data_IF_707006147483
#
_entry.id   IF_707006147483
#
_cell.length_a   1.000
_cell.length_b   1.000
_cell.length_c   1.000
_cell.angle_alpha   90.00
_cell.angle_beta   90.00
_cell.angle_gamma   90.00
#
_symmetry.space_group_name_H-M   'P 1'
#
loop_
_entity.id
_entity.type
_entity.pdbx_description
1 polymer ?
#
# COMPACT_ATOMS: atom_id res chain seq x y z
N UNK A 1 0.83 -14.31 -18.82
CA UNK A 1 -0.18 -12.97 -18.28
C UNK A 1 1.50 -12.16 -18.07
N UNK A 2 0.85 -10.79 -18.17
CA UNK A 2 1.88 -9.91 -18.05
C UNK A 2 1.71 -9.51 -16.28
N UNK A 3 3.45 -9.21 -15.62
CA UNK A 3 4.07 -9.19 -14.57
C UNK A 3 3.51 -7.52 -14.22
N UNK A 4 2.48 -7.29 -12.95
CA UNK A 4 2.38 -5.82 -12.66
C UNK A 4 3.67 -5.08 -12.65
N UNK A 5 3.73 -3.40 -12.92
CA UNK A 5 4.48 -2.74 -13.55
C UNK A 5 4.64 -1.50 -12.29
N UNK A 6 5.40 -1.43 -11.74
CA UNK A 6 5.39 -0.67 -10.53
C UNK A 6 5.66 0.34 -11.04
N UNK A 7 4.67 1.76 -10.67
CA UNK A 7 5.14 3.21 -10.58
C UNK A 7 4.78 4.08 -9.06
N UNK A 8 5.81 5.42 -9.36
CA UNK A 8 4.83 6.35 -8.28
C UNK A 8 3.76 7.03 -8.48
N UNK A 9 3.06 7.19 -7.75
CA UNK A 9 1.77 8.29 -7.72
C UNK A 9 2.06 9.89 -8.52
N UNK A 10 1.68 9.92 -9.05
CA UNK A 10 2.11 11.19 -9.96
C UNK A 10 0.72 12.24 -9.83
N UNK A 11 -0.37 11.83 -10.27
CA UNK A 11 -1.04 13.05 -10.47
C UNK A 11 -2.71 12.60 -9.86
N UNK A 12 -2.88 13.75 -9.68
CA UNK A 12 -4.43 13.60 -8.64
C UNK A 12 -5.53 12.69 -9.25
N UNK A 13 -5.29 12.34 -10.86
CA UNK A 13 -6.47 11.22 -11.31
C UNK A 13 -5.95 9.98 -10.66
N UNK A 14 -4.82 9.91 -9.63
CA UNK A 14 -4.59 8.38 -9.59
C UNK A 14 -4.98 8.03 -7.96
N UNK A 15 -5.40 9.89 -7.36
CA UNK A 15 -6.50 9.18 -6.27
C UNK A 15 -7.60 8.67 -6.20
N UNK A 16 -8.03 8.70 -8.07
CA UNK A 16 -9.51 8.46 -8.22
C UNK A 16 -9.07 6.76 -8.16
N UNK A 17 -7.90 6.63 -9.30
CA UNK A 17 -7.51 5.20 -9.62
C UNK A 17 -7.56 4.32 -8.47
N UNK A 18 -7.21 4.78 -7.16
CA UNK A 18 -6.60 4.10 -5.84
C UNK A 18 -8.24 4.06 -5.51
N UNK A 19 -8.87 4.51 -5.57
CA UNK A 19 -10.52 4.91 -4.68
C UNK A 19 -11.02 3.59 -5.53
N UNK A 20 -11.15 3.84 -7.17
CA UNK A 20 -11.71 2.38 -7.87
C UNK A 20 -10.99 0.93 -7.31
N UNK A 21 -9.59 1.30 -7.53
CA UNK A 21 -9.05 0.05 -6.49
C UNK A 21 -9.27 -0.80 -5.21
N UNK A 22 -9.14 0.01 -4.15
CA UNK A 22 -9.92 -0.19 -3.06
C UNK A 22 -11.50 -0.70 -3.00
N UNK A 23 -12.24 0.06 -4.11
CA UNK A 23 -13.66 -0.16 -4.14
C UNK A 23 -13.75 -1.92 -4.61
N UNK A 24 -13.04 -2.23 -5.38
CA UNK A 24 -13.21 -3.45 -6.35
C UNK A 24 -12.21 -4.70 -5.26
N UNK A 25 -11.62 -4.23 -4.80
CA UNK A 25 -10.35 -5.04 -3.75
C UNK A 25 -11.70 -5.44 -2.18
N UNK A 26 -12.10 -4.77 -2.08
CA UNK A 26 -13.65 -4.60 -1.29
C UNK A 26 -14.82 -5.99 -1.09
N UNK A 27 -15.02 -5.68 -2.81
CA UNK A 27 -16.06 -6.87 -3.15
C UNK A 27 -15.75 -7.82 -3.16
N UNK A 28 -14.39 -8.15 -3.73
CA UNK A 28 -13.56 -9.98 -4.14
C UNK A 28 -13.10 -9.97 -2.64
N UNK A 29 -13.11 -9.31 -2.05
CA UNK A 29 -12.84 -10.08 -0.19
C UNK A 29 -14.10 -10.36 0.48
N UNK A 30 -15.09 -9.74 0.16
CA UNK A 30 -16.46 -10.62 0.92
C UNK A 30 -16.13 -10.12 2.43
N UNK A 31 -15.77 -8.42 2.29
CA UNK A 31 -15.93 -7.94 3.23
C UNK A 31 -14.76 -8.30 4.24
N UNK A 32 -13.93 -9.04 4.18
CA UNK A 32 -12.74 -9.62 4.50
C UNK A 32 -11.78 -8.00 4.61
N UNK A 33 -11.67 -7.64 5.70
CA UNK A 33 -10.72 -5.97 5.14
C UNK A 33 -8.86 -6.93 4.95
N UNK A 34 -8.47 -6.45 3.90
CA UNK A 34 -7.24 -7.15 4.01
C UNK A 34 -6.51 -6.14 3.15
N UNK A 35 -7.41 -4.95 2.86
CA UNK A 35 -7.01 -3.63 2.40
C UNK A 35 -8.03 -2.58 3.26
N UNK A 36 -7.35 -1.59 2.85
CA UNK A 36 -8.64 -0.38 3.10
C UNK A 36 -9.56 0.03 3.07
N UNK A 37 -10.29 0.71 3.70
CA UNK A 37 -11.71 0.83 2.79
C UNK A 37 -11.55 2.01 2.22
N UNK A 38 -12.42 2.51 1.20
CA UNK A 38 -12.77 3.98 0.60
C UNK A 38 -12.50 5.05 1.68
N UNK A 39 -13.49 5.10 2.62
CA UNK A 39 -13.66 5.42 3.76
C UNK A 39 -11.83 6.40 4.41
N UNK A 40 -11.57 4.79 4.70
CA UNK A 40 -9.83 5.32 5.46
C UNK A 40 -9.09 5.89 4.27
N UNK A 41 -9.26 5.29 2.76
CA UNK A 41 -8.33 6.07 1.83
C UNK A 41 -9.14 7.72 1.99
N UNK A 42 -9.83 8.14 1.54
CA UNK A 42 -10.28 9.25 1.49
C UNK A 42 -10.00 10.07 2.96
N UNK A 43 -10.23 9.62 4.00
CA UNK A 43 -10.05 10.14 5.28
C UNK A 43 -8.67 10.56 5.62
N UNK A 44 -8.03 9.51 4.74
CA UNK A 44 -6.26 9.90 4.89
C UNK A 44 -5.66 10.93 3.90
N UNK A 45 -5.98 10.97 2.49
CA UNK A 45 -6.05 11.50 1.36
C UNK A 45 -6.45 13.17 2.16
N UNK A 46 -7.48 13.60 2.01
CA UNK A 46 -7.94 14.69 2.47
C UNK A 46 -8.37 15.58 3.95
N UNK A 47 -7.81 14.34 4.88
CA UNK A 47 -7.97 14.96 6.10
C UNK A 47 -6.90 14.89 6.82
N UNK A 48 -5.76 13.09 7.10
CA UNK A 48 -4.76 13.18 7.62
C UNK A 48 -3.77 13.67 6.89
N UNK A 49 -3.44 13.19 5.69
CA UNK A 49 -2.12 13.87 5.16
C UNK A 49 -2.05 15.11 4.99
N UNK A 50 -3.50 16.39 4.95
CA UNK A 50 -3.26 17.41 5.03
C UNK A 50 -3.39 18.06 5.75
N UNK A 51 -3.55 17.55 7.13
CA UNK A 51 -4.04 18.77 8.37
C UNK A 51 -2.53 17.88 9.32
N UNK A 52 -2.11 16.95 8.88
CA UNK A 52 -1.30 15.65 9.68
C UNK A 52 0.12 15.56 9.37
N UNK A 53 -0.13 14.82 7.98
CA UNK A 53 1.76 14.11 8.07
C UNK A 53 2.23 15.07 7.20
N UNK A 54 1.30 15.38 6.01
CA UNK A 54 1.99 16.36 4.97
C UNK A 54 2.92 15.30 3.89
N UNK A 55 2.81 14.35 3.64
CA UNK A 55 3.45 14.04 2.96
C UNK A 55 3.59 14.43 1.60
N UNK A 56 4.67 13.79 0.96
CA UNK A 56 4.55 14.34 -0.73
C UNK A 56 3.77 13.03 -1.23
N UNK A 57 2.98 13.07 -2.10
CA UNK A 57 2.56 11.50 -2.28
C UNK A 57 3.54 11.00 -2.93
N UNK A 58 4.35 11.63 -3.88
CA UNK A 58 4.84 10.88 -5.08
C UNK A 58 6.34 10.22 -4.57
N UNK A 59 6.14 10.96 -3.58
CA UNK A 59 7.68 10.34 -2.37
C UNK A 59 7.11 8.64 -1.79
N UNK A 60 6.22 8.74 -1.67
CA UNK A 60 5.44 7.75 -0.14
C UNK A 60 4.61 6.91 -0.88
N UNK A 61 3.92 6.88 -2.30
CA UNK A 61 2.91 5.63 -2.72
C UNK A 61 3.72 5.29 -3.97
N UNK A 62 3.72 4.22 -3.80
CA UNK A 62 4.34 2.99 -4.80
C UNK A 62 2.93 2.54 -5.52
N UNK A 63 3.06 2.29 -7.04
CA UNK A 63 1.41 1.34 -7.77
C UNK A 63 2.31 0.72 -8.09
N UNK A 64 0.86 -0.64 -8.42
CA UNK A 64 1.88 -1.62 -9.60
C UNK A 64 0.47 -1.68 -10.56
N UNK A 65 0.50 -1.90 -11.84
CA UNK A 65 -0.21 -2.03 -12.72
C UNK A 65 -0.25 -3.06 -13.65
N UNK A 66 -1.59 -3.28 -13.87
CA UNK A 66 -1.34 -4.83 -14.90
C UNK A 66 -2.40 -4.09 -15.67
N UNK A 67 -2.50 -3.99 -17.18
CA UNK A 67 -3.42 -3.97 -18.41
C UNK A 67 -3.86 -2.69 -17.73
N UNK A 68 -3.34 -0.97 -17.49
CA UNK A 68 -3.70 0.02 -17.12
C UNK A 68 -4.42 -0.03 -16.06
N UNK A 69 -4.80 -1.09 -15.42
CA UNK A 69 -5.34 -0.68 -13.82
C UNK A 69 -4.49 -1.26 -12.55
N UNK A 70 -4.94 0.08 -11.51
CA UNK A 70 -3.72 -0.53 -10.39
C UNK A 70 -4.18 -2.15 -9.82
N UNK A 71 -3.11 -2.55 -9.66
CA UNK A 71 -3.51 -4.05 -8.69
C UNK A 71 -2.60 -4.42 -7.37
N UNK A 72 -1.81 -3.29 -6.86
CA UNK A 72 -1.26 -3.09 -5.62
C UNK A 72 -0.59 -1.56 -5.68
N UNK A 73 -0.42 -1.56 -4.19
CA UNK A 73 -0.48 -0.76 -3.65
C UNK A 73 0.35 -0.41 -2.25
N UNK A 74 1.69 0.15 -1.97
CA UNK A 74 2.20 0.41 -0.66
C UNK A 74 2.29 1.81 -0.45
N UNK A 75 1.37 2.54 0.55
CA UNK A 75 1.35 3.15 1.33
C UNK A 75 1.62 3.74 2.63
N UNK A 76 1.68 4.82 3.32
CA UNK A 76 1.92 5.41 4.91
C UNK A 76 0.98 5.97 5.22
N UNK A 77 0.42 5.36 6.23
CA UNK A 77 -0.24 6.65 6.94
C UNK A 77 0.32 7.59 8.16
N UNK A 78 0.91 6.98 8.78
CA UNK A 78 2.12 7.79 9.39
C UNK A 78 3.51 7.77 9.12
N UNK A 79 4.45 8.85 9.74
CA UNK A 79 5.78 8.53 9.34
C UNK A 79 6.88 6.82 10.07
N UNK A 80 6.95 6.50 8.88
CA UNK A 80 7.77 5.02 9.53
C UNK A 80 6.53 3.65 9.60
N UNK A 81 5.62 3.76 8.64
CA UNK A 81 4.50 2.89 8.46
C UNK A 81 4.00 2.92 7.16
N UNK A 82 4.00 1.45 6.91
CA UNK A 82 4.06 1.28 5.77
C UNK A 82 2.29 -0.21 5.00
N UNK A 83 1.80 0.23 4.40
CA UNK A 83 0.26 -0.81 4.09
C UNK A 83 0.62 -1.22 3.06
N UNK A 84 -0.03 -2.47 2.95
CA UNK A 84 0.10 -3.42 1.47
C UNK A 84 -1.23 -3.40 1.33
N UNK A 85 -1.53 -3.19 0.24
CA UNK A 85 -3.08 -3.37 -0.89
C UNK A 85 -2.96 -4.16 -1.69
N UNK A 86 -3.52 -5.20 -2.20
CA UNK A 86 -3.46 -5.94 -3.41
C UNK A 86 -4.87 -6.45 -3.61
N UNK A 87 -4.89 -6.54 -4.87
CA UNK A 87 -6.03 -7.01 -5.34
C UNK A 87 -6.09 -8.36 -5.24
N UNK A 88 -7.01 -9.27 -4.80
CA UNK A 88 -6.71 -10.69 -4.87
C UNK A 88 -6.45 -11.56 -6.05
N UNK A 89 -7.19 -11.17 -7.48
CA UNK A 89 -6.99 -11.98 -7.82
C UNK A 89 -5.64 -11.59 -8.94
N UNK A 90 -5.16 -11.01 -8.37
CA UNK A 90 -3.24 -10.66 -8.71
C UNK A 90 -2.16 -10.90 -7.69
N UNK A 91 -2.73 -11.60 -6.66
CA UNK A 91 -1.68 -12.11 -5.14
C UNK A 91 -0.65 -12.71 -6.08
N UNK A 92 -1.57 -13.40 -6.99
CA UNK A 92 0.02 -14.58 -6.97
C UNK A 92 0.95 -13.89 -8.20
N UNK A 93 0.18 -12.81 -8.77
CA UNK A 93 1.43 -11.74 -10.10
C UNK A 93 1.92 -10.84 -9.63
N UNK A 94 1.54 -10.59 -7.96
CA UNK A 94 2.05 -9.28 -7.17
C UNK A 94 3.30 -9.99 -6.54
N UNK A 95 4.91 -9.30 -6.54
CA UNK A 95 5.54 -9.65 -5.61
C UNK A 95 5.78 -9.25 -4.33
N UNK A 96 5.52 -10.14 -3.64
CA UNK A 96 5.23 -9.78 -2.16
C UNK A 96 6.87 -9.19 -1.80
N UNK A 97 7.63 -9.66 -2.23
CA UNK A 97 9.21 -9.42 -2.03
C UNK A 97 9.48 -8.11 -2.47
N UNK A 98 8.92 -7.86 -3.37
CA UNK A 98 8.84 -6.44 -3.71
C UNK A 98 8.38 -5.69 -3.30
N UNK A 99 7.46 -6.03 -3.13
CA UNK A 99 6.06 -4.76 -2.08
C UNK A 99 6.85 -4.27 -1.21
N UNK A 100 7.58 -5.60 -0.36
CA UNK A 100 8.21 -5.23 1.18
C UNK A 100 9.67 -4.36 0.87
N UNK A 101 10.42 -4.83 -0.47
CA UNK A 101 11.38 -4.21 -0.70
C UNK A 101 11.03 -2.62 -0.91
N UNK A 102 10.71 -1.75 -1.62
CA UNK A 102 10.05 -0.64 -1.67
C UNK A 102 9.47 -0.43 -0.40
N UNK A 103 8.74 -0.70 0.65
CA UNK A 103 8.68 -0.43 1.75
C UNK A 103 10.02 0.16 2.67
N UNK A 104 10.76 -0.73 2.18
CA UNK A 104 11.70 -0.92 3.45
C UNK A 104 12.70 0.71 2.86
N UNK A 105 12.95 0.82 1.37
CA UNK A 105 13.40 2.06 0.93
C UNK A 105 12.58 3.41 0.99
N UNK A 106 11.16 3.35 0.63
CA UNK A 106 10.76 4.48 0.78
C UNK A 106 10.43 5.28 2.33
N UNK A 107 9.39 4.16 3.01
CA UNK A 107 8.69 4.45 4.38
C UNK A 107 9.18 4.61 5.74
N UNK A 108 10.44 3.92 6.22
CA UNK A 108 11.31 4.18 7.26
C UNK A 108 11.55 5.45 7.74
N UNK A 109 11.54 5.64 8.99
CA UNK A 109 11.72 6.90 9.39
C UNK A 109 12.93 6.71 10.56
N UNK A 110 13.67 7.81 10.82
CA UNK A 110 14.79 7.34 11.35
C UNK A 110 14.02 7.89 12.78
N UNK A 111 14.48 7.18 14.24
CA UNK A 111 14.92 7.35 14.76
C UNK A 111 15.59 8.10 16.15
N UNK A 112 15.34 7.79 17.41
CA UNK A 112 16.30 8.94 18.24
C UNK A 112 17.92 8.23 17.83
N UNK A 113 17.62 6.97 17.95
CA UNK A 113 19.08 6.35 17.99
C UNK A 113 19.67 6.25 16.79
N UNK A 114 18.99 6.88 15.82
CA UNK A 114 19.72 6.92 14.57
C UNK A 114 19.31 5.83 13.50
N UNK A 115 18.64 4.63 13.91
CA UNK A 115 18.07 3.68 13.60
C UNK A 115 16.99 3.85 12.33
N UNK A 116 17.44 3.22 11.29
CA UNK A 116 15.73 3.11 10.36
C UNK A 116 14.44 2.41 11.25
N UNK A 117 13.64 2.74 10.80
CA UNK A 117 12.34 2.06 11.66
C UNK A 117 11.24 1.64 10.38
N UNK A 118 10.58 0.85 10.49
CA UNK A 118 9.58 0.75 9.97
C UNK A 118 8.65 -0.21 10.50
N UNK A 119 7.41 0.31 10.38
CA UNK A 119 6.31 -0.66 11.59
C UNK A 119 5.38 -1.17 9.76
N UNK A 120 4.74 -2.24 10.30
CA UNK A 120 3.46 -2.93 9.29
C UNK A 120 2.41 -3.45 10.21
N UNK A 121 1.33 -3.82 9.55
CA UNK A 121 0.13 -4.33 10.28
C UNK A 121 -0.41 -5.34 9.60
N UNK A 122 -0.03 -6.79 10.21
CA UNK A 122 -0.90 -7.79 8.47
C UNK A 122 -2.40 -8.34 9.35
N UNK A 123 -3.12 -8.39 8.97
CA UNK A 123 -4.37 -9.38 9.09
C UNK A 123 -3.98 -10.37 9.40
N UNK A 124 -4.69 -10.76 10.52
CA UNK A 124 -4.61 -12.14 11.03
C UNK A 124 -5.26 -13.17 10.29
N UNK A 125 -5.62 -12.95 8.78
CA UNK A 125 -5.98 -14.16 8.29
C UNK A 125 -5.24 -13.98 7.03
N UNK A 126 -4.33 -13.30 6.79
CA UNK A 126 -3.67 -12.96 5.61
C UNK A 126 -1.91 -14.01 5.81
N UNK A 127 -2.51 -14.84 5.53
CA UNK A 127 -1.38 -15.74 5.75
C UNK A 127 0.00 -15.86 4.63
N UNK A 128 -0.16 -15.34 3.86
CA UNK A 128 1.11 -15.29 2.77
C UNK A 128 1.57 -13.64 2.83
N UNK A 129 1.36 -12.67 3.96
CA UNK A 129 2.29 -11.71 4.26
C UNK A 129 2.54 -12.08 5.64
N UNK A 130 1.95 -13.07 6.50
CA UNK A 130 2.24 -13.45 7.85
C UNK A 130 3.77 -14.39 7.73
N UNK A 131 3.60 -15.29 6.61
CA UNK A 131 4.52 -15.99 6.34
C UNK A 131 6.11 -15.19 5.68
N UNK A 132 5.91 -14.52 4.81
CA UNK A 132 6.73 -13.13 4.61
C UNK A 132 7.42 -12.61 5.50
N UNK A 133 6.93 -12.16 6.29
CA UNK A 133 7.22 -11.42 7.47
C UNK A 133 8.24 -11.83 8.91
N UNK A 134 7.99 -12.98 9.12
CA UNK A 134 7.89 -14.60 9.71
C UNK A 134 9.46 -14.76 9.29
N UNK A 135 9.74 -14.53 7.92
CA UNK A 135 11.03 -15.10 7.39
C UNK A 135 12.00 -14.06 6.95
N UNK A 136 11.44 -12.73 7.11
CA UNK A 136 12.57 -11.59 7.10
C UNK A 136 12.35 -10.98 8.43
#
# INVERSE_FOLDING_TARGET
MMKPILRNYQVEEDYWCIREFLREVSLHNNRHDFSWSLLRWDYWRWHGNENIFHFNLQDVITLWEANGQIVAMVNPEGSGEAFFQIHPAFRDEVSMVELLDVAEQKLPKTNADGKKELITWVNAADDSLKKLFTEK
#
